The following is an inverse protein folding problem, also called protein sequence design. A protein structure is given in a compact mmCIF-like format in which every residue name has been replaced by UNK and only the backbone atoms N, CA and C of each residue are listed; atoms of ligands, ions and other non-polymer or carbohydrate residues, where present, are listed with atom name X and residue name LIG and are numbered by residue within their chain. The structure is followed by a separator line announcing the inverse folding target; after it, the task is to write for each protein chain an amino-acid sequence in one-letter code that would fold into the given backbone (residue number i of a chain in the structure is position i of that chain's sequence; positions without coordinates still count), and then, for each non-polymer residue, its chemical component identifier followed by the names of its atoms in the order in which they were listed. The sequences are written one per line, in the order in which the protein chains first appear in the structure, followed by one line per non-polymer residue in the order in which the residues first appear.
data_IF_617121041843
#
_entry.id   IF_617121041843
#
_cell.length_a   1.000
_cell.length_b   1.000
_cell.length_c   1.000
_cell.angle_alpha   90.00
_cell.angle_beta   90.00
_cell.angle_gamma   90.00
#
_symmetry.space_group_name_H-M   'P 1'
#
loop_
_entity.id
_entity.type
_entity.pdbx_description
1 polymer ?
#
# COMPACT_ATOMS: atom_id res chain seq x y z
N UNK A 1 7.14 41.88 12.40
CA UNK A 1 6.48 40.94 11.28
C UNK A 1 7.05 39.60 11.25
N UNK A 2 6.41 38.50 11.86
CA UNK A 2 7.31 37.26 11.56
C UNK A 2 6.50 37.00 10.24
N UNK A 3 8.13 37.24 9.25
CA UNK A 3 7.58 36.60 7.80
C UNK A 3 6.85 34.81 7.90
N UNK A 4 5.71 34.76 8.02
CA UNK A 4 5.02 33.62 7.82
C UNK A 4 5.84 32.90 6.48
N UNK A 5 7.07 31.78 6.76
CA UNK A 5 7.42 30.83 5.41
C UNK A 5 6.31 30.50 5.09
N UNK A 6 6.25 30.39 3.61
CA UNK A 6 5.48 29.94 2.48
C UNK A 6 5.76 28.67 2.00
N UNK A 7 4.95 26.98 2.20
CA UNK A 7 5.23 25.75 2.37
C UNK A 7 4.57 25.25 1.09
N UNK A 8 5.14 24.87 0.18
CA UNK A 8 4.18 23.78 -0.78
C UNK A 8 3.99 22.37 -0.55
N UNK A 9 2.81 22.02 -0.42
CA UNK A 9 3.07 20.66 0.17
C UNK A 9 2.70 19.88 -1.62
N UNK A 10 3.34 18.47 -2.58
CA UNK A 10 3.05 17.72 -3.51
C UNK A 10 2.09 17.10 -3.43
N UNK A 11 1.76 16.76 -3.99
CA UNK A 11 0.54 15.29 -4.00
C UNK A 11 -0.69 15.16 -2.49
N UNK A 12 -1.70 14.68 -1.93
CA UNK A 12 -2.52 14.49 -1.29
C UNK A 12 -2.94 12.80 -0.87
N UNK A 13 -2.17 12.07 -1.05
CA UNK A 13 -1.79 11.23 0.07
C UNK A 13 -1.42 11.43 1.35
N UNK A 14 -1.35 10.50 2.01
CA UNK A 14 -1.57 10.27 4.03
C UNK A 14 -0.47 10.74 4.06
N UNK A 15 0.78 10.82 3.49
CA UNK A 15 2.24 11.76 3.85
C UNK A 15 1.87 12.87 3.60
N UNK A 16 1.36 13.44 2.48
CA UNK A 16 1.07 14.85 2.33
C UNK A 16 -0.24 15.17 3.41
N UNK A 17 -0.54 14.71 3.31
CA UNK A 17 -2.23 15.11 4.45
C UNK A 17 -1.60 15.47 5.63
N UNK A 18 -0.97 14.12 6.21
CA UNK A 18 -0.24 14.92 7.40
C UNK A 18 0.76 15.44 7.75
N UNK A 19 1.89 15.56 6.44
CA UNK A 19 2.66 16.75 6.74
C UNK A 19 1.75 18.33 6.52
N UNK A 20 1.07 18.25 6.07
CA UNK A 20 0.24 19.64 5.18
C UNK A 20 -1.30 19.79 6.98
N UNK A 21 -1.37 19.09 7.37
CA UNK A 21 -2.37 18.76 8.81
C UNK A 21 -1.41 19.78 9.78
N UNK A 22 -0.28 19.26 10.28
CA UNK A 22 0.74 19.65 11.39
C UNK A 22 1.94 20.99 10.83
N UNK A 23 2.15 21.30 9.18
CA UNK A 23 2.67 22.31 8.83
C UNK A 23 1.93 24.10 8.75
N UNK A 24 0.14 23.57 8.42
CA UNK A 24 -1.00 24.53 8.61
C UNK A 24 -1.10 25.59 9.94
N UNK A 25 -0.26 24.65 11.20
CA UNK A 25 -0.66 25.39 12.20
C UNK A 25 0.65 26.76 12.24
N UNK A 26 1.97 26.49 11.44
CA UNK A 26 3.21 27.18 11.44
C UNK A 26 3.30 27.46 10.36
N UNK A 27 2.34 27.44 9.31
CA UNK A 27 3.19 28.14 8.18
C UNK A 27 1.83 28.16 7.11
N UNK A 28 2.23 29.59 6.29
CA UNK A 28 1.37 29.72 5.35
C UNK A 28 1.57 28.50 4.35
N UNK A 29 0.83 27.56 4.33
CA UNK A 29 0.84 26.05 3.55
C UNK A 29 -0.08 26.32 1.58
N UNK A 30 0.29 25.95 0.66
CA UNK A 30 -0.64 25.74 -0.62
C UNK A 30 -0.33 23.98 -0.78
N UNK A 31 -1.10 23.11 -1.03
CA UNK A 31 -1.50 21.95 -1.05
C UNK A 31 -1.77 21.65 -2.50
N UNK A 32 -0.92 20.94 -3.64
CA UNK A 32 -1.29 20.83 -4.82
C UNK A 32 -2.11 18.92 -5.06
N UNK A 33 -2.92 19.10 -5.50
CA UNK A 33 -3.37 17.03 -6.51
C UNK A 33 -3.85 17.29 -7.40
N UNK A 34 -2.87 16.97 -8.41
CA UNK A 34 -3.42 16.71 -10.11
C UNK A 34 -4.72 15.74 -10.38
N UNK A 35 -5.34 15.34 -9.37
CA UNK A 35 -6.33 14.54 -9.19
C UNK A 35 -7.84 15.50 -8.99
N UNK A 36 -8.55 15.36 -9.36
CA UNK A 36 -9.87 16.16 -8.82
C UNK A 36 -10.58 15.41 -7.56
N UNK A 37 -9.55 14.83 -6.48
CA UNK A 37 -10.15 13.95 -5.72
C UNK A 37 -8.88 14.07 -4.79
N UNK A 38 -9.02 13.77 -3.38
CA UNK A 38 -7.95 14.23 -2.27
C UNK A 38 -7.95 12.70 -1.98
N UNK A 39 -6.55 11.91 -1.26
CA UNK A 39 -6.41 10.89 -0.47
C UNK A 39 -5.47 9.87 -1.34
N UNK A 40 -5.04 10.08 -2.56
CA UNK A 40 -4.28 9.04 -3.23
C UNK A 40 -4.96 7.90 -2.89
N UNK A 41 -4.35 6.63 -2.18
CA UNK A 41 -4.30 5.70 -1.92
C UNK A 41 -5.52 5.32 -0.84
N UNK A 42 -5.69 6.34 0.09
CA UNK A 42 -7.38 6.68 0.63
C UNK A 42 -8.41 6.66 -0.76
N UNK A 43 -9.09 6.21 -1.18
CA UNK A 43 -9.78 6.01 -1.64
C UNK A 43 -11.53 5.43 -2.05
N UNK A 44 -12.45 6.05 -1.52
CA UNK A 44 -13.81 5.40 -0.95
C UNK A 44 -14.15 5.87 -2.41
N UNK A 45 -15.21 4.98 -3.34
CA UNK A 45 -16.20 5.08 -3.69
C UNK A 45 -17.66 5.05 -3.36
N UNK A 46 -18.53 5.91 -3.48
CA UNK A 46 -19.86 5.71 -3.04
C UNK A 46 -20.93 5.11 -4.31
N UNK A 47 -21.06 4.22 -3.87
CA UNK A 47 -21.82 3.48 -5.25
C UNK A 47 -23.32 3.11 -5.04
N UNK A 48 -24.28 2.97 -5.82
CA UNK A 48 -25.87 2.76 -5.30
C UNK A 48 -25.84 1.11 -6.18
N UNK A 49 -25.79 0.65 -5.10
CA UNK A 49 -26.50 -0.92 -5.37
C UNK A 49 -28.16 -0.97 -5.10
N UNK A 50 -28.85 -1.17 -6.08
CA UNK A 50 -29.93 -1.45 -6.02
C UNK A 50 -30.93 -0.38 -5.10
N UNK A 51 -30.56 0.69 -4.77
CA UNK A 51 -31.29 1.77 -4.41
C UNK A 51 -30.53 2.21 -2.89
N UNK A 52 -29.38 1.09 -2.39
CA UNK A 52 -28.46 1.37 -1.10
C UNK A 52 -27.33 2.00 -1.45
N UNK A 53 -27.30 3.26 -0.96
CA UNK A 53 -25.67 3.95 -1.07
C UNK A 53 -25.24 3.07 -0.30
N UNK A 54 -23.48 2.95 -0.92
CA UNK A 54 -22.41 2.13 -0.20
C UNK A 54 -21.13 2.72 -0.14
N UNK A 55 -20.39 3.00 0.88
CA UNK A 55 -18.85 3.55 0.92
C UNK A 55 -18.33 2.67 0.68
N UNK A 56 -17.47 2.69 -0.42
CA UNK A 56 -16.46 1.07 -0.54
C UNK A 56 -14.78 1.57 -0.78
N UNK A 57 -13.90 1.09 0.24
CA UNK A 57 -12.66 1.74 -0.20
C UNK A 57 -11.92 0.85 -1.26
N UNK A 58 -11.23 1.63 -2.25
CA UNK A 58 -10.45 0.45 -3.13
C UNK A 58 -8.86 0.32 -3.40
N UNK A 59 -8.27 1.13 -2.42
CA UNK A 59 -7.20 0.89 -1.83
C UNK A 59 -6.90 1.20 -0.67
N UNK A 60 -6.92 1.38 0.46
CA UNK A 60 -6.77 1.58 1.91
C UNK A 60 -7.81 0.89 2.52
N UNK A 61 -7.69 0.12 2.98
CA UNK A 61 -9.24 -0.79 3.59
C UNK A 61 -9.16 -0.87 4.72
N UNK A 62 -7.64 -1.77 5.55
CA UNK A 62 -7.54 -1.71 7.00
C UNK A 62 -6.55 -1.51 7.72
N UNK A 63 -6.40 -1.67 8.90
CA UNK A 63 -5.45 -1.23 9.64
C UNK A 63 -5.24 -1.84 11.15
N UNK A 64 -4.24 -2.23 11.96
CA UNK A 64 -4.23 -2.81 13.52
C UNK A 64 -3.59 -1.93 14.50
N UNK A 65 -3.92 -1.87 15.58
CA UNK A 65 -3.04 -0.78 16.77
C UNK A 65 -1.54 -0.88 16.83
N UNK A 66 -1.51 -2.52 16.29
CA UNK A 66 0.26 -2.81 16.68
C UNK A 66 1.07 -2.18 15.70
N UNK A 67 1.05 -2.23 14.66
CA UNK A 67 1.68 -2.42 13.15
C UNK A 67 1.23 -0.80 13.26
N UNK A 68 0.56 -0.08 13.19
CA UNK A 68 -0.31 1.73 12.45
C UNK A 68 -0.54 2.21 13.89
N UNK A 69 0.95 2.99 14.77
CA UNK A 69 0.93 3.44 15.75
C UNK A 69 0.85 4.95 15.57
N UNK A 70 1.20 5.29 14.87
CA UNK A 70 1.12 6.65 14.51
C UNK A 70 -0.42 6.83 13.24
N UNK A 71 -0.55 6.07 12.80
CA UNK A 71 -1.87 6.18 12.01
C UNK A 71 -2.81 5.97 13.52
N UNK A 72 -3.29 5.43 14.38
CA UNK A 72 -4.16 4.98 15.65
C UNK A 72 -4.12 6.54 15.96
N UNK A 73 -3.08 7.10 16.16
CA UNK A 73 -3.16 8.14 17.44
C UNK A 73 -3.12 9.42 16.42
N UNK A 74 -3.20 9.47 15.17
CA UNK A 74 -3.61 10.49 14.28
C UNK A 74 -5.13 10.37 14.21
N UNK A 75 -5.76 8.83 14.28
CA UNK A 75 -7.28 9.22 14.20
C UNK A 75 -7.79 9.13 15.38
N UNK A 76 -6.89 9.11 16.85
CA UNK A 76 -7.46 9.35 17.97
C UNK A 76 -7.23 11.02 17.90
N UNK A 77 -6.91 11.85 17.53
CA UNK A 77 -6.42 13.27 17.43
C UNK A 77 -7.34 13.82 16.82
N UNK A 78 -8.53 13.04 15.44
CA UNK A 78 -8.70 13.96 14.33
C UNK A 78 -10.37 13.23 14.60
N UNK A 79 -10.84 12.72 16.02
CA UNK A 79 -11.66 11.86 16.52
C UNK A 79 -12.44 11.03 15.00
N UNK A 80 -11.80 9.97 14.64
CA UNK A 80 -12.31 9.26 13.48
C UNK A 80 -12.70 8.00 14.53
N UNK A 81 -13.98 7.68 13.75
CA UNK A 81 -14.65 6.36 14.03
C UNK A 81 -14.15 5.44 13.60
N UNK A 82 -13.52 3.76 13.92
CA UNK A 82 -13.79 3.04 13.52
C UNK A 82 -14.22 1.63 14.02
N UNK A 83 -13.99 0.79 13.31
CA UNK A 83 -15.06 -0.34 12.99
C UNK A 83 -13.86 -1.59 13.18
N UNK A 84 -14.58 -2.86 13.87
CA UNK A 84 -13.59 -4.29 14.02
C UNK A 84 -13.72 -4.81 12.36
N UNK A 85 -12.38 -5.15 11.58
CA UNK A 85 -12.67 -5.77 10.40
C UNK A 85 -12.50 -7.20 10.67
N UNK A 86 -12.51 -8.48 10.13
CA UNK A 86 -12.21 -9.76 9.75
C UNK A 86 -11.35 -9.64 8.67
N UNK A 87 -9.86 -9.73 8.88
CA UNK A 87 -8.75 -10.02 8.16
C UNK A 87 -8.34 -11.70 7.45
N UNK A 88 -8.57 -11.83 6.58
CA UNK A 88 -8.68 -13.39 6.55
C UNK A 88 -7.90 -13.92 4.85
N UNK A 89 -7.00 -15.15 4.88
CA UNK A 89 -6.58 -15.03 3.32
C UNK A 89 -6.90 -16.46 2.95
N UNK A 90 -7.59 -16.93 1.67
CA UNK A 90 -7.34 -17.62 0.98
C UNK A 90 -6.44 -17.94 -0.22
N UNK A 91 -6.55 -18.82 -0.48
CA UNK A 91 -5.51 -19.41 -1.49
C UNK A 91 -6.69 -20.53 -2.93
N UNK A 92 -6.39 -20.10 -4.20
CA UNK A 92 -7.27 -20.57 -5.31
C UNK A 92 -6.59 -20.69 -6.48
N UNK A 93 -5.72 -22.36 -6.75
CA UNK A 93 -4.96 -22.16 -7.74
C UNK A 93 -5.90 -23.50 -8.67
N UNK A 94 -6.16 -22.59 -9.93
CA UNK A 94 -6.98 -22.94 -10.71
C UNK A 94 -6.37 -24.02 -11.70
N UNK A 95 -5.04 -24.42 -11.82
CA UNK A 95 -4.70 -25.58 -12.62
C UNK A 95 -4.29 -26.87 -11.97
N UNK A 96 -4.58 -26.57 -10.17
CA UNK A 96 -3.98 -27.71 -9.32
C UNK A 96 -5.64 -28.11 -9.08
N UNK A 97 -6.83 -27.60 -9.15
CA UNK A 97 -8.03 -27.43 -8.31
C UNK A 97 -7.95 -27.05 -6.71
N UNK A 98 -7.09 -26.17 -6.50
CA UNK A 98 -6.66 -26.31 -4.80
C UNK A 98 -7.51 -24.96 -4.35
N UNK A 99 -8.22 -25.13 -3.31
CA UNK A 99 -8.65 -24.39 -2.53
C UNK A 99 -8.78 -24.24 -1.07
N UNK A 100 -8.16 -23.56 -0.71
CA UNK A 100 -8.32 -23.20 1.35
C UNK A 100 -8.14 -21.89 1.58
N UNK A 101 -8.58 -21.72 2.83
CA UNK A 101 -8.07 -20.96 3.46
C UNK A 101 -7.41 -21.06 5.19
N UNK A 102 -6.80 -20.09 5.73
CA UNK A 102 -5.86 -20.13 6.37
C UNK A 102 -7.00 -19.78 8.40
N UNK A 103 -7.87 -19.17 7.92
CA UNK A 103 -9.07 -18.90 9.24
C UNK A 103 -9.35 -19.86 10.12
N UNK A 104 -9.06 -21.22 10.22
CA UNK A 104 -9.25 -22.60 11.02
C UNK A 104 -9.21 -23.59 10.27
N UNK A 105 -9.38 -24.31 11.01
CA UNK A 105 -9.12 -25.75 10.55
C UNK A 105 -10.12 -26.44 9.48
N UNK A 106 -11.49 -26.20 9.64
CA UNK A 106 -12.64 -26.00 8.38
C UNK A 106 -12.10 -25.45 7.22
N UNK A 107 -11.43 -24.44 7.43
CA UNK A 107 -11.15 -23.14 5.87
C UNK A 107 -9.74 -24.23 5.60
N UNK A 108 -9.30 -24.51 6.55
CA UNK A 108 -7.61 -25.41 6.05
C UNK A 108 -7.90 -26.49 5.05
N UNK A 109 -9.13 -27.19 5.81
CA UNK A 109 -9.42 -28.52 4.80
C UNK A 109 -11.08 -28.42 4.51
N UNK A 110 -11.02 -27.27 3.62
CA UNK A 110 -11.80 -26.50 2.79
C UNK A 110 -12.76 -27.81 1.98
N UNK A 111 -11.63 -28.37 1.42
CA UNK A 111 -11.43 -29.56 0.47
C UNK A 111 -10.93 -31.14 1.12
N UNK A 112 -11.98 -31.72 1.74
CA UNK A 112 -11.40 -32.45 2.51
C UNK A 112 -10.59 -33.84 2.08
N UNK A 113 -10.74 -33.58 0.36
CA UNK A 113 -9.35 -34.45 -0.57
C UNK A 113 -7.85 -33.96 0.37
N UNK A 114 -7.29 -32.77 0.62
CA UNK A 114 -6.38 -32.60 1.31
C UNK A 114 -5.82 -32.86 2.23
N UNK A 115 -6.58 -33.76 3.25
CA UNK A 115 -6.19 -34.24 4.50
C UNK A 115 -5.25 -35.75 3.91
N UNK A 116 -5.26 -36.06 2.84
CA UNK A 116 -4.55 -37.55 2.62
C UNK A 116 -3.58 -36.75 1.34
N UNK A 117 -3.51 -35.96 1.21
CA UNK A 117 -2.46 -35.15 -0.13
C UNK A 117 -1.09 -35.11 0.88
N UNK A 118 -0.37 -35.82 0.48
CA UNK A 118 1.06 -35.95 1.02
C UNK A 118 1.83 -34.28 0.99
N UNK A 119 1.94 -33.62 -0.07
CA UNK A 119 2.17 -32.32 -0.64
C UNK A 119 1.56 -31.14 0.09
N UNK A 120 0.15 -31.52 0.47
CA UNK A 120 -0.31 -30.10 1.41
C UNK A 120 -0.07 -30.79 2.53
N UNK A 121 -0.08 -31.94 3.44
CA UNK A 121 0.63 -31.92 4.78
C UNK A 121 2.04 -31.31 5.03
N UNK A 122 2.80 -31.80 4.01
CA UNK A 122 3.62 -31.32 3.94
C UNK A 122 4.48 -29.51 4.14
N UNK A 123 3.33 -29.20 3.07
CA UNK A 123 3.04 -27.57 2.72
C UNK A 123 2.62 -27.14 4.61
N UNK A 124 1.93 -27.63 5.56
CA UNK A 124 1.71 -27.27 6.66
C UNK A 124 2.62 -27.35 7.66
N UNK A 125 3.44 -28.42 7.75
CA UNK A 125 4.30 -28.39 8.47
C UNK A 125 5.55 -27.29 7.67
N UNK A 126 5.77 -27.40 6.65
CA UNK A 126 7.00 -26.32 6.09
C UNK A 126 6.78 -24.79 6.55
N UNK A 127 5.51 -24.35 6.62
CA UNK A 127 4.62 -23.39 7.23
C UNK A 127 5.50 -23.20 8.67
N UNK A 128 4.85 -24.31 9.49
CA UNK A 128 5.56 -23.83 11.05
C UNK A 128 7.13 -24.08 10.99
N UNK A 129 8.10 -24.81 10.31
CA UNK A 129 9.55 -24.58 9.91
C UNK A 129 9.99 -23.40 9.43
N UNK A 130 9.29 -22.80 8.89
CA UNK A 130 9.45 -21.33 8.30
C UNK A 130 9.51 -20.30 9.31
N UNK A 131 8.63 -20.79 10.20
CA UNK A 131 8.20 -19.48 10.43
C UNK A 131 9.12 -19.31 11.85
N UNK A 132 9.58 -20.48 12.79
CA UNK A 132 10.44 -20.91 13.41
C UNK A 132 11.75 -20.37 12.85
N UNK A 133 12.03 -20.68 11.73
CA UNK A 133 13.57 -20.21 11.32
C UNK A 133 13.47 -18.79 10.96
N UNK A 134 12.49 -18.38 10.06
CA UNK A 134 12.30 -17.06 10.07
C UNK A 134 12.95 -15.45 10.98
N UNK A 135 12.38 -16.63 12.69
CA UNK A 135 12.98 -15.69 13.38
C UNK A 135 13.96 -15.77 14.05
N UNK A 136 15.04 -16.47 13.52
CA UNK A 136 16.81 -16.73 13.70
C UNK A 136 17.12 -15.97 12.28
N UNK A 137 16.89 -15.80 11.55
CA UNK A 137 17.24 -14.37 10.37
C UNK A 137 17.31 -13.22 10.96
N UNK A 138 16.52 -12.88 11.74
CA UNK A 138 16.64 -11.76 12.11
C UNK A 138 17.49 -11.10 13.25
N UNK A 139 18.38 -12.42 13.75
CA UNK A 139 18.96 -12.06 14.80
C UNK A 139 20.69 -12.25 14.17
N UNK A 140 20.30 -12.29 12.76
CA UNK A 140 22.02 -12.23 12.49
C UNK A 140 22.20 -11.19 11.42
N UNK A 141 23.46 -10.89 10.84
CA UNK A 141 23.88 -9.23 9.89
C UNK A 141 22.95 -9.23 9.23
N UNK A 142 22.50 -7.38 8.73
CA UNK A 142 21.94 -8.06 7.47
C UNK A 142 22.67 -7.87 6.45
N UNK A 143 22.24 -8.97 5.37
CA UNK A 143 22.91 -9.23 4.14
C UNK A 143 21.89 -9.06 3.02
N UNK A 144 21.84 -7.62 2.16
CA UNK A 144 20.87 -7.28 0.72
C UNK A 144 21.05 -8.04 0.03
N UNK A 145 21.72 -8.43 -0.13
CA UNK A 145 21.89 -9.64 -1.09
C UNK A 145 21.13 -11.10 -1.28
N UNK A 146 20.64 -11.50 0.59
CA UNK A 146 20.57 -12.90 0.44
C UNK A 146 19.31 -12.90 0.67
N UNK A 147 18.54 -13.33 -0.78
CA UNK A 147 17.06 -13.10 -1.10
C UNK A 147 16.39 -14.01 -0.53
N UNK A 148 15.24 -14.03 -1.01
CA UNK A 148 13.58 -14.73 -0.15
C UNK A 148 14.00 -16.14 -1.05
N UNK A 149 14.56 -16.22 -2.48
CA UNK A 149 14.45 -17.17 -3.03
C UNK A 149 15.68 -18.18 -2.41
N UNK A 150 16.54 -17.64 -2.06
CA UNK A 150 18.19 -18.51 -1.15
C UNK A 150 17.66 -19.14 0.43
N UNK A 151 17.17 -18.07 0.48
CA UNK A 151 16.67 -18.57 1.97
C UNK A 151 15.71 -19.65 1.76
N UNK A 152 14.80 -19.76 1.13
CA UNK A 152 13.75 -20.85 0.68
C UNK A 152 14.27 -22.45 0.58
N UNK A 153 15.32 -22.09 -0.46
CA UNK A 153 16.43 -22.77 -0.35
C UNK A 153 17.18 -23.64 0.56
N UNK A 154 17.95 -22.92 1.89
CA UNK A 154 18.73 -22.94 2.34
C UNK A 154 17.69 -23.96 3.01
N UNK A 155 16.53 -23.25 3.74
CA UNK A 155 15.82 -23.97 4.64
C UNK A 155 15.04 -25.36 3.86
N UNK A 156 14.95 -25.82 2.76
CA UNK A 156 14.85 -26.92 2.38
C UNK A 156 13.16 -27.37 2.18
N UNK A 157 12.69 -26.42 2.39
CA UNK A 157 11.18 -26.11 2.69
C UNK A 157 10.94 -26.55 0.97
N UNK A 158 9.57 -27.25 0.69
CA UNK A 158 8.56 -27.94 -0.58
C UNK A 158 8.21 -26.65 -1.35
N UNK A 159 8.42 -26.92 -2.66
CA UNK A 159 8.17 -26.00 -3.53
C UNK A 159 6.82 -26.07 -3.54
N UNK A 160 5.56 -26.73 -3.11
CA UNK A 160 4.27 -26.48 -2.52
C UNK A 160 4.01 -25.30 -1.28
N UNK A 161 5.17 -25.53 -0.11
CA UNK A 161 4.94 -23.94 0.15
C UNK A 161 5.21 -22.85 -0.04
N UNK A 162 6.49 -22.92 -1.07
CA UNK A 162 6.62 -21.32 -1.56
C UNK A 162 5.74 -21.15 -2.03
N UNK A 163 4.87 -21.86 -3.44
CA UNK A 163 4.14 -21.39 -4.78
C UNK A 163 2.87 -21.44 -4.18
N UNK A 164 2.20 -22.37 -3.19
CA UNK A 164 0.88 -22.22 -3.16
C UNK A 164 0.63 -21.52 -1.49
N UNK A 165 1.57 -21.23 -1.05
CA UNK A 165 1.42 -20.49 0.66
C UNK A 165 2.31 -19.14 0.69
N UNK A 166 3.50 -19.61 0.45
CA UNK A 166 4.25 -18.03 0.94
C UNK A 166 4.04 -16.93 -0.25
N UNK A 167 4.39 -17.46 -1.18
CA UNK A 167 4.50 -15.98 -2.31
C UNK A 167 3.52 -15.17 -2.80
N UNK A 168 2.60 -16.72 -2.73
CA UNK A 168 1.12 -16.10 -2.97
C UNK A 168 0.51 -14.76 -2.11
N UNK A 169 0.70 -14.90 -0.91
CA UNK A 169 0.45 -14.35 0.51
C UNK A 169 1.25 -13.15 0.08
N UNK A 170 2.49 -12.94 0.18
CA UNK A 170 3.73 -11.86 -0.11
C UNK A 170 3.27 -11.43 -1.68
N UNK A 171 2.75 -12.05 -2.48
CA UNK A 171 2.50 -11.00 -3.64
C UNK A 171 1.08 -10.00 -3.62
N UNK A 172 0.14 -10.84 -2.48
CA UNK A 172 -1.36 -10.08 -2.45
C UNK A 172 -0.74 -8.98 -1.41
N UNK A 173 0.06 -9.24 -0.40
CA UNK A 173 0.03 -7.95 0.27
C UNK A 173 0.98 -6.80 -0.17
N UNK A 174 1.85 -7.17 -1.06
CA UNK A 174 3.12 -5.64 -1.76
C UNK A 174 2.15 -5.37 -3.23
N UNK A 175 0.96 -6.15 -3.69
CA UNK A 175 0.57 -6.13 -5.00
C UNK A 175 2.00 -6.26 -6.20
N UNK A 176 2.44 -7.13 -6.26
CA UNK A 176 4.09 -7.74 -6.34
C UNK A 176 3.78 -9.16 -7.18
N UNK A 177 4.39 -8.97 -8.82
CA UNK A 177 4.27 -10.65 -8.95
C UNK A 177 5.09 -11.55 -8.55
N UNK A 178 4.87 -12.89 -8.42
CA UNK A 178 5.32 -14.13 -7.53
C UNK A 178 6.73 -13.81 -8.05
N UNK A 179 7.55 -14.09 -9.20
CA UNK A 179 8.66 -14.25 -10.15
C UNK A 179 9.50 -13.03 -9.29
N UNK A 180 8.80 -11.62 -8.89
CA UNK A 180 10.19 -10.51 -7.94
C UNK A 180 10.00 -10.67 -6.54
N UNK A 181 9.23 -11.08 -6.55
CA UNK A 181 9.01 -11.53 -4.37
C UNK A 181 10.17 -12.13 -3.93
N UNK A 182 10.31 -13.38 -4.98
CA UNK A 182 11.52 -14.15 -4.34
C UNK A 182 13.02 -13.70 -4.32
N UNK A 183 13.02 -12.37 -5.04
CA UNK A 183 14.01 -11.85 -5.24
C UNK A 183 14.16 -10.40 -3.98
N UNK A 184 13.57 -10.29 -3.54
CA UNK A 184 13.75 -9.41 -2.07
C UNK A 184 14.23 -10.14 -1.00
N UNK A 185 15.47 -9.40 -0.18
CA UNK A 185 15.98 -9.13 0.98
C UNK A 185 15.13 -10.03 2.12
N UNK A 186 15.81 -11.37 1.99
CA UNK A 186 15.00 -11.86 2.83
C UNK A 186 14.95 -11.44 4.36
N UNK A 187 15.81 -11.22 4.92
CA UNK A 187 15.44 -10.38 6.27
C UNK A 187 14.56 -9.48 6.70
N UNK A 188 14.54 -8.13 5.41
CA UNK A 188 13.31 -7.62 5.05
C UNK A 188 12.29 -7.80 5.17
N UNK A 189 11.99 -8.79 4.28
CA UNK A 189 10.97 -9.92 4.00
C UNK A 189 10.28 -10.53 5.45
N UNK A 190 11.21 -10.96 6.22
CA UNK A 190 10.80 -11.36 7.22
C UNK A 190 10.42 -11.08 8.24
N UNK A 191 11.20 -9.95 8.59
CA UNK A 191 10.72 -8.51 9.28
C UNK A 191 9.42 -7.94 9.49
N UNK A 192 8.80 -7.42 8.08
CA UNK A 192 7.78 -7.14 7.67
C UNK A 192 6.69 -8.45 8.49
N UNK A 193 6.73 -9.60 7.72
CA UNK A 193 6.05 -10.21 8.22
C UNK A 193 5.73 -11.14 9.73
N UNK A 194 7.15 -10.59 9.95
CA UNK A 194 7.01 -10.81 12.05
C UNK A 194 6.48 -8.89 12.45
N UNK A 195 6.43 -8.22 12.13
CA UNK A 195 6.02 -7.03 12.57
C UNK A 195 4.30 -7.05 12.42
N UNK A 196 3.91 -7.70 10.91
CA UNK A 196 2.36 -8.01 10.89
C UNK A 196 1.52 -9.22 11.91
N UNK A 197 2.54 -9.67 12.44
CA UNK A 197 2.31 -10.79 13.18
C UNK A 197 1.79 -12.52 12.32
N UNK A 198 2.56 -11.99 10.88
CA UNK A 198 2.48 -13.51 9.49
C UNK A 198 3.21 -14.57 10.21
N UNK A 199 3.96 -14.20 11.05
CA UNK A 199 5.19 -15.65 11.64
C UNK A 199 4.02 -16.47 12.77
N UNK A 200 3.17 -15.46 13.03
CA UNK A 200 2.51 -16.76 13.74
C UNK A 200 0.80 -17.47 13.85
N UNK A 201 0.25 -18.77 13.99
CA UNK A 201 -0.90 -19.14 13.65
C UNK A 201 -1.97 -18.94 14.81
N UNK A 202 -1.17 -17.95 16.31
CA UNK A 202 -2.08 -17.81 16.93
C UNK A 202 -2.12 -16.28 17.07
N UNK A 203 -2.87 -16.09 17.75
CA UNK A 203 -2.62 -14.14 18.65
C UNK A 203 -2.27 -13.08 17.69
N UNK A 204 -3.08 -13.50 15.97
CA UNK A 204 -2.86 -12.19 15.13
C UNK A 204 -4.08 -11.10 15.56
N UNK A 205 -3.13 -9.93 15.27
CA UNK A 205 -3.81 -8.49 15.85
C UNK A 205 -5.19 -8.26 15.25
N UNK A 206 -6.62 -7.68 16.04
CA UNK A 206 -7.76 -7.41 15.67
C UNK A 206 -7.14 -5.99 14.53
N UNK A 207 -8.23 -6.05 13.59
CA UNK A 207 -7.81 -5.50 12.30
C UNK A 207 -8.53 -4.59 12.52
N UNK A 208 -9.14 -3.69 12.23
CA UNK A 208 -10.05 -2.43 11.85
C UNK A 208 -10.21 -1.87 10.57
N UNK A 209 -10.85 -1.19 10.49
CA UNK A 209 -11.48 -0.36 9.05
C UNK A 209 -12.30 1.56 10.01
N UNK A 210 -11.95 2.18 9.09
CA UNK A 210 -12.75 3.05 8.95
C UNK A 210 -14.15 2.90 8.59
N UNK A 211 -14.75 3.49 9.85
CA UNK A 211 -16.14 3.75 9.79
C UNK A 211 -17.04 4.68 8.37
N UNK A 212 -17.40 4.15 7.53
CA UNK A 212 -18.08 5.34 6.32
C UNK A 212 -16.37 5.25 5.46
N UNK A 213 -15.58 4.56 5.46
CA UNK A 213 -14.66 4.67 4.75
C UNK A 213 -13.49 5.70 4.92
N UNK A 214 -12.53 5.55 4.15
CA UNK A 214 -11.07 6.16 3.88
C UNK A 214 -11.09 7.67 4.00
N UNK A 215 -12.25 8.29 2.74
CA UNK A 215 -12.54 9.45 2.57
C UNK A 215 -13.20 10.09 4.13
N UNK A 216 -13.33 9.85 5.62
CA UNK A 216 -13.76 10.70 6.68
C UNK A 216 -12.37 10.87 6.91
N UNK A 217 -11.39 10.27 7.50
CA UNK A 217 -10.47 10.90 8.13
C UNK A 217 -9.76 11.86 6.99
N UNK A 218 -9.12 11.60 5.41
CA UNK A 218 -9.26 12.69 4.46
C UNK A 218 -9.91 13.81 4.68
N UNK A 219 -11.45 13.89 4.38
CA UNK A 219 -11.99 15.14 4.65
C UNK A 219 -11.50 15.33 6.19
N UNK A 220 -11.87 15.46 7.32
CA UNK A 220 -11.04 15.64 8.49
C UNK A 220 -9.87 16.34 8.94
N UNK A 221 -9.05 15.80 8.05
CA UNK A 221 -7.48 16.54 8.04
C UNK A 221 -7.38 17.68 7.12
N UNK A 222 -8.54 17.49 6.23
CA UNK A 222 -8.67 18.89 4.83
C UNK A 222 -9.35 20.04 5.71
N UNK A 223 -9.93 19.53 6.92
CA UNK A 223 -11.27 20.93 7.18
C UNK A 223 -10.50 22.01 7.28
N UNK A 224 -9.62 22.36 8.11
CA UNK A 224 -8.90 23.53 8.48
C UNK A 224 -8.11 24.36 7.47
N UNK A 225 -7.67 23.73 6.34
CA UNK A 225 -7.00 24.29 5.40
C UNK A 225 -7.66 24.20 4.30
N UNK A 226 -8.76 23.67 4.05
CA UNK A 226 -9.50 23.26 2.64
C UNK A 226 -9.68 24.17 1.36
N UNK A 227 -9.26 25.60 1.49
CA UNK A 227 -9.29 27.19 0.91
C UNK A 227 -7.77 27.48 0.34
N UNK A 228 -6.77 26.20 0.70
CA UNK A 228 -5.43 26.02 0.62
C UNK A 228 -5.02 25.35 -0.29
N UNK A 229 -5.72 23.82 -0.68
CA UNK A 229 -6.15 23.16 -1.61
C UNK A 229 -6.30 23.65 -2.87
N UNK A 230 -5.42 22.96 -3.79
CA UNK A 230 -5.43 23.33 -5.12
C UNK A 230 -5.78 21.90 -6.01
N UNK A 231 -6.92 21.47 -6.45
CA UNK A 231 -7.13 20.55 -6.87
C UNK A 231 -7.24 20.10 -8.41
N UNK A 232 -6.90 19.21 -9.32
CA UNK A 232 -6.61 19.46 -10.71
C UNK A 232 -5.40 20.58 -10.97
N UNK A 233 -4.66 20.51 -10.26
CA UNK A 233 -3.24 21.26 -10.42
C UNK A 233 -1.53 20.53 -10.21
N UNK A 234 -2.04 20.49 -11.25
CA UNK A 234 -0.57 19.12 -11.61
C UNK A 234 0.72 20.19 -11.43
N UNK A 235 1.60 19.64 -10.30
CA UNK A 235 2.72 20.35 -10.37
C UNK A 235 4.03 19.91 -11.54
N UNK A 236 4.04 21.08 -12.20
CA UNK A 236 5.24 20.20 -14.01
C UNK A 236 6.77 19.79 -13.54
N UNK A 237 6.72 21.58 -12.76
CA UNK A 237 8.36 21.96 -12.59
C UNK A 237 8.47 22.21 -10.99
N UNK A 238 9.82 21.75 -10.59
CA UNK A 238 9.90 22.76 -9.46
C UNK A 238 11.35 23.49 -9.75
N UNK A 239 11.65 24.70 -9.65
CA UNK A 239 13.37 24.94 -9.28
C UNK A 239 13.54 25.63 -8.46
N UNK A 240 14.82 25.45 -8.06
CA UNK A 240 15.35 26.34 -7.01
C UNK A 240 16.43 27.31 -7.68
N UNK A 241 15.98 28.55 -7.52
CA UNK A 241 16.58 30.17 -8.03
C UNK A 241 17.31 30.44 -7.04
N UNK A 242 18.82 30.84 -7.43
CA UNK A 242 19.87 30.88 -7.09
C UNK A 242 20.11 32.82 -6.76
N UNK A 243 18.98 32.99 -7.05
CA UNK A 243 19.37 34.91 -7.17
C UNK A 243 18.06 36.05 -6.04
N UNK A 244 17.40 35.29 -4.67
CA UNK A 244 16.47 35.77 -4.22
C UNK A 244 16.35 35.54 -2.86
N UNK A 245 16.43 36.82 -1.91
CA UNK A 245 16.88 36.90 -0.78
C UNK A 245 15.31 36.20 -0.05
N UNK A 246 13.99 35.62 -0.24
CA UNK A 246 13.70 34.85 0.11
C UNK A 246 12.60 33.99 -1.23
N UNK A 247 11.73 33.22 -0.93
CA UNK A 247 11.44 32.04 -1.74
C UNK A 247 11.62 31.47 -2.66
N UNK A 248 13.28 31.17 -2.68
CA UNK A 248 14.05 30.66 -3.63
C UNK A 248 13.14 29.14 -5.03
N UNK A 249 12.14 29.02 -4.26
CA UNK A 249 11.56 27.52 -5.25
C UNK A 249 10.61 27.86 -5.45
N UNK A 250 10.44 27.98 -7.15
CA UNK A 250 9.94 28.15 -8.06
C UNK A 250 9.07 26.90 -8.31
N UNK A 251 7.87 27.35 -8.35
CA UNK A 251 6.79 25.85 -8.63
C UNK A 251 5.47 26.62 -9.94
N UNK A 252 5.75 25.67 -11.55
CA UNK A 252 5.31 25.70 -12.13
C UNK A 252 3.98 24.70 -12.30
N UNK A 253 2.82 25.02 -12.27
CA UNK A 253 1.76 23.75 -12.47
C UNK A 253 1.07 24.40 -13.24
N UNK A 254 -0.07 23.45 -13.65
CA UNK A 254 -1.36 23.75 -14.99
C UNK A 254 -1.70 24.82 -14.75
N UNK A 255 -2.26 25.12 -13.41
CA UNK A 255 -3.36 26.72 -12.73
C UNK A 255 -1.64 28.34 -12.62
N UNK A 256 -0.51 27.68 -13.00
CA UNK A 256 0.20 28.82 -12.89
C UNK A 256 1.58 28.64 -11.97
N UNK A 257 2.20 29.62 -11.90
CA UNK A 257 3.35 29.80 -10.90
C UNK A 257 3.43 29.93 -10.13
N UNK A 258 4.08 29.47 -9.33
CA UNK A 258 3.87 30.17 -7.51
C UNK A 258 5.49 30.20 -6.93
N UNK A 259 5.66 30.87 -5.55
CA UNK A 259 7.34 30.96 -4.89
C UNK A 259 7.26 30.49 -3.43
N UNK A 260 7.87 29.58 -2.91
CA UNK A 260 8.05 29.22 -1.74
C UNK A 260 8.91 29.54 -1.12
N UNK A 261 9.04 29.46 0.37
CA UNK A 261 10.24 28.96 0.65
C UNK A 261 10.99 27.40 1.51
N UNK A 262 9.77 26.49 1.12
CA UNK A 262 10.50 25.38 1.17
C UNK A 262 8.99 24.48 0.46
N UNK A 263 9.35 23.28 0.00
CA UNK A 263 8.77 22.13 -0.53
C UNK A 263 8.99 20.69 0.01
N UNK A 264 7.26 19.93 0.07
CA UNK A 264 7.13 18.76 1.21
C UNK A 264 6.52 18.13 -0.54
N UNK A 265 7.52 17.48 -0.64
CA UNK A 265 6.79 16.17 -2.26
C UNK A 265 6.43 15.37 -1.37
N UNK A 266 5.33 14.47 -1.25
CA UNK A 266 4.53 13.13 -1.15
C UNK A 266 3.90 12.62 -2.58
N UNK A 267 4.16 12.76 -3.28
CA UNK A 267 4.43 12.14 -4.81
C UNK A 267 5.30 11.01 -4.86
N UNK A 268 4.98 10.14 -5.86
CA UNK A 268 6.03 8.67 -6.26
C UNK A 268 7.74 9.32 -6.68
N UNK A 269 8.21 8.59 -6.10
CA UNK A 269 9.91 8.92 -6.16
C UNK A 269 10.03 9.67 -7.68
N UNK A 270 10.04 8.77 -8.31
CA UNK A 270 10.00 8.73 -9.78
C UNK A 270 9.31 10.23 -10.29
N UNK A 271 8.03 10.11 -9.83
CA UNK A 271 7.15 11.72 -10.66
C UNK A 271 8.04 12.85 -9.71
N UNK A 272 8.49 12.89 -8.22
CA UNK A 272 9.43 13.79 -7.62
C UNK A 272 10.50 14.30 -8.22
N UNK A 273 10.97 12.86 -9.08
CA UNK A 273 12.21 13.35 -9.35
C UNK A 273 12.22 14.03 -11.09
N UNK A 274 11.29 13.73 -11.63
CA UNK A 274 10.60 14.76 -12.72
C UNK A 274 10.44 15.71 -12.66
N UNK A 275 10.08 15.93 -11.45
CA UNK A 275 9.40 17.56 -11.26
C UNK A 275 10.80 18.23 -11.00
N UNK A 276 11.40 17.54 -10.14
CA UNK A 276 12.77 18.96 -10.13
C UNK A 276 13.87 19.17 -11.51
N UNK A 277 13.98 20.07 -12.20
CA UNK A 277 14.40 21.19 -12.98
C UNK A 277 16.30 20.63 -13.18
N UNK A 278 16.55 20.53 -11.97
CA UNK A 278 18.19 20.36 -11.88
C UNK A 278 18.15 19.25 -10.63
N UNK A 279 17.78 17.94 -11.20
CA UNK A 279 17.88 16.99 -9.72
C UNK A 279 19.82 17.23 -9.71
N UNK A 280 20.00 16.62 -8.42
CA UNK A 280 21.53 16.00 -8.29
C UNK A 280 21.56 14.50 -8.66
N UNK A 281 22.82 13.77 -8.87
CA UNK A 281 23.29 12.93 -9.00
C UNK A 281 22.68 11.84 -8.04
N UNK A 282 22.33 12.33 -6.45
CA UNK A 282 21.92 12.00 -5.35
C UNK A 282 20.49 11.46 -5.69
N UNK A 283 19.85 12.87 -6.18
CA UNK A 283 18.60 12.82 -6.10
C UNK A 283 18.25 11.93 -7.16
N UNK A 284 18.45 11.62 -8.72
CA UNK A 284 18.73 9.99 -9.30
C UNK A 284 19.20 9.02 -9.03
N UNK A 285 19.74 9.03 -7.96
CA UNK A 285 20.35 7.23 -7.37
C UNK A 285 19.47 7.04 -6.14
N UNK A 286 18.55 8.14 -5.24
CA UNK A 286 17.76 7.76 -4.33
C UNK A 286 16.27 7.31 -4.75
N UNK A 287 15.49 8.71 -5.58
CA UNK A 287 14.31 8.52 -6.42
C UNK A 287 14.31 7.62 -7.41
N UNK A 288 15.30 7.78 -8.41
CA UNK A 288 15.36 6.65 -9.69
C UNK A 288 15.60 5.32 -9.11
N UNK A 289 15.99 4.58 -8.31
CA UNK A 289 16.46 3.48 -7.84
C UNK A 289 15.07 2.69 -6.98
N UNK A 290 13.71 3.56 -6.76
CA UNK A 290 12.42 3.21 -6.53
C UNK A 290 11.61 3.22 -7.73
N UNK A 291 11.03 1.56 -8.17
CA UNK A 291 10.35 1.15 -9.37
C UNK A 291 9.10 1.31 -8.93
N UNK A 292 7.78 1.60 -10.02
CA UNK A 292 6.84 1.41 -9.56
C UNK A 292 5.85 0.42 -10.59
N UNK A 293 4.99 -0.16 -10.41
CA UNK A 293 4.12 -1.11 -11.30
C UNK A 293 2.51 -0.90 -11.13
N UNK A 294 2.32 -0.84 -12.07
CA UNK A 294 0.54 -0.99 -12.34
C UNK A 294 -0.44 -1.78 -11.69
N UNK A 295 -1.10 -1.51 -11.49
CA UNK A 295 -2.31 -2.24 -10.99
C UNK A 295 -3.90 -1.92 -11.69
N UNK A 296 -4.56 -2.38 -12.33
CA UNK A 296 -5.24 -2.42 -12.18
C UNK A 296 -6.47 -2.73 -11.03
N UNK A 297 -7.54 -1.93 -10.88
CA UNK A 297 -8.01 -1.98 -9.51
C UNK A 297 -9.99 -2.14 -9.81
N UNK A 298 -10.73 -2.75 -9.81
CA UNK A 298 -12.17 -2.67 -10.22
C UNK A 298 -12.97 -3.27 -9.23
N UNK A 299 -13.83 -2.61 -9.00
CA UNK A 299 -14.83 -2.69 -7.79
C UNK A 299 -16.30 -3.02 -8.32
N UNK A 300 -16.62 -4.43 -8.05
CA UNK A 300 -17.29 -5.08 -8.33
C UNK A 300 -18.64 -6.46 -7.74
N UNK A 301 -19.49 -6.67 -8.22
CA UNK A 301 -20.40 -7.59 -7.31
C UNK A 301 -20.37 -9.01 -7.71
N UNK A 302 -19.29 -9.63 -8.84
CA UNK A 302 -19.10 -10.74 -8.94
C UNK A 302 -18.54 -11.97 -8.23
N UNK A 303 -19.17 -13.09 -7.60
CA UNK A 303 -18.56 -13.59 -6.84
C UNK A 303 -17.97 -14.99 -7.11
N UNK A 304 -18.29 -15.06 -8.44
CA UNK A 304 -17.11 -16.04 -9.07
C UNK A 304 -15.67 -15.86 -9.10
N UNK A 305 -15.08 -14.92 -8.36
CA UNK A 305 -13.83 -14.16 -8.62
C UNK A 305 -13.25 -15.05 -6.83
N UNK A 306 -14.57 -15.48 -6.16
CA UNK A 306 -14.07 -16.45 -4.44
C UNK A 306 -14.40 -17.75 -5.20
N UNK A 307 -13.44 -18.37 -4.07
CA UNK A 307 -13.25 -19.99 -4.10
C UNK A 307 -14.78 -20.63 -4.31
N UNK A 308 -14.75 -21.29 -5.34
CA UNK A 308 -15.88 -22.67 -5.17
C UNK A 308 -16.90 -22.88 -4.26
N UNK A 309 -15.64 -23.53 -3.23
CA UNK A 309 -16.08 -23.93 -2.18
C UNK A 309 -16.28 -22.79 -0.84
N UNK A 310 -17.48 -22.24 -0.64
CA UNK A 310 -17.96 -21.42 0.61
C UNK A 310 -16.67 -21.23 2.09
N UNK A 311 -16.72 -22.48 2.52
CA UNK A 311 -15.57 -22.70 3.65
C UNK A 311 -14.41 -22.33 3.44
N UNK A 312 -13.61 -21.78 1.95
CA UNK A 312 -12.87 -21.77 1.47
C UNK A 312 -12.34 -19.87 1.58
N UNK A 313 -14.33 -19.12 1.55
CA UNK A 313 -14.09 -17.73 1.43
C UNK A 313 -13.19 -17.05 2.73
N UNK A 314 -12.53 -15.77 2.10
CA UNK A 314 -11.58 -15.63 3.33
C UNK A 314 -12.15 -13.62 2.69
N UNK A 315 -11.74 -13.08 3.35
CA UNK A 315 -11.38 -11.62 3.28
C UNK A 315 -10.50 -11.13 2.22
N UNK A 316 -9.37 -11.99 1.78
CA UNK A 316 -8.50 -11.66 0.81
C UNK A 316 -8.24 -13.05 0.16
N UNK A 317 -8.78 -13.34 -1.35
CA UNK A 317 -8.03 -14.30 -2.53
C UNK A 317 -7.38 -14.17 -3.36
N UNK A 318 -6.05 -14.88 -2.92
CA UNK A 318 -5.50 -14.76 -3.83
C UNK A 318 -5.59 -15.90 -5.30
N UNK A 319 -5.75 -15.29 -6.33
CA UNK A 319 -6.15 -16.67 -7.66
C UNK A 319 -5.35 -16.68 -8.65
N UNK A 320 -3.86 -17.96 -8.68
CA UNK A 320 -3.70 -18.56 -9.68
C UNK A 320 -4.52 -19.12 -10.57
N UNK A 321 -4.21 -18.40 -11.67
CA UNK A 321 -4.89 -18.32 -13.29
C UNK A 321 -3.87 -19.54 -13.94
N UNK A 322 -4.39 -20.62 -14.93
CA UNK A 322 -3.79 -21.54 -15.66
C UNK A 322 -3.26 -20.67 -17.02
N UNK A 323 -2.06 -20.83 -16.98
CA UNK A 323 -1.09 -20.04 -17.89
C UNK A 323 -1.48 -20.43 -19.42
N UNK A 324 -2.58 -21.61 -19.71
CA UNK A 324 -2.72 -22.09 -21.19
C UNK A 324 -4.06 -20.73 -21.47
N UNK A 325 -4.78 -20.56 -20.29
CA UNK A 325 -6.08 -19.18 -20.31
C UNK A 325 -5.66 -17.55 -20.34
N UNK A 326 -4.93 -17.67 -21.59
CA UNK A 326 -4.53 -16.42 -21.84
C UNK A 326 -5.49 -15.88 -22.42
N UNK A 327 -6.37 -15.54 -21.96
CA UNK A 327 -7.19 -14.46 -22.43
C UNK A 327 -7.18 -13.19 -22.65
N UNK A 328 -7.35 -13.06 -24.24
CA UNK A 328 -7.26 -11.46 -24.51
C UNK A 328 -7.38 -10.06 -23.08
N UNK A 329 -5.99 -9.63 -22.20
CA UNK A 329 -6.03 -9.01 -21.06
C UNK A 329 -6.07 -7.94 -22.44
N UNK A 330 -7.07 -6.89 -22.13
CA UNK A 330 -7.64 -5.74 -22.74
C UNK A 330 -6.76 -4.65 -22.42
N UNK A 331 -5.78 -5.01 -21.24
CA UNK A 331 -4.48 -4.19 -20.80
C UNK A 331 -3.54 -4.65 -20.75
N UNK A 332 -2.58 -5.05 -22.43
CA UNK A 332 -1.64 -5.52 -22.40
C UNK A 332 0.19 -5.71 -21.76
N UNK A 333 -0.40 -4.67 -20.56
CA UNK A 333 1.30 -4.02 -20.08
C UNK A 333 0.72 -4.67 -18.02
N UNK A 334 -0.60 -4.94 -17.58
CA UNK A 334 -0.49 -5.78 -16.36
C UNK A 334 -0.05 -6.77 -16.01
N UNK A 335 0.91 -6.87 -14.89
CA UNK A 335 1.62 -8.05 -14.08
C UNK A 335 0.62 -9.48 -14.88
N UNK A 336 1.33 -10.47 -15.17
CA UNK A 336 0.81 -12.01 -15.78
C UNK A 336 -0.11 -12.78 -14.93
N UNK A 337 0.50 -12.55 -13.56
CA UNK A 337 0.43 -13.75 -12.66
C UNK A 337 -0.76 -13.29 -11.19
N UNK A 338 -0.37 -12.06 -11.23
CA UNK A 338 -1.17 -11.60 -9.40
C UNK A 338 -2.39 -11.03 -9.78
N UNK A 339 -3.42 -12.09 -9.12
CA UNK A 339 -5.04 -11.82 -9.58
C UNK A 339 -5.11 -11.96 -8.11
N UNK A 340 -5.49 -10.77 -7.22
CA UNK A 340 -6.62 -10.75 -5.61
C UNK A 340 -7.80 -10.06 -5.60
N UNK A 341 -8.46 -10.81 -4.58
CA UNK A 341 -9.90 -10.24 -4.96
C UNK A 341 -9.94 -10.04 -3.12
N UNK A 342 -10.42 -8.74 -2.84
CA UNK A 342 -11.06 -8.54 -1.33
C UNK A 342 -12.34 -8.84 -1.23
N UNK A 343 -13.38 -9.69 -0.29
CA UNK A 343 -14.39 -9.14 -0.12
C UNK A 343 -14.61 -8.62 1.38
N UNK A 344 -15.42 -7.06 0.24
CA UNK A 344 -15.70 -6.02 0.99
C UNK A 344 -16.74 -6.00 2.12
N UNK A 345 -17.78 -6.89 2.20
CA UNK A 345 -18.58 -7.15 3.44
C UNK A 345 -18.09 -7.45 4.40
N UNK A 346 -17.10 -8.47 4.69
CA UNK A 346 -16.25 -9.36 5.83
C UNK A 346 -14.99 -7.64 5.96
N UNK A 347 -14.50 -6.99 5.13
CA UNK A 347 -13.34 -5.83 5.49
C UNK A 347 -14.13 -5.02 5.84
N UNK A 348 -15.46 -4.01 5.55
CA UNK A 348 -15.58 -2.90 5.75
C UNK A 348 -17.30 -3.43 6.37
N UNK A 349 -17.77 -4.45 6.82
CA UNK A 349 -18.63 -4.99 7.64
C UNK A 349 -19.77 -4.45 6.94
N UNK A 350 -19.67 -4.49 5.22
CA UNK A 350 -21.23 -3.97 4.12
C UNK A 350 -22.39 -5.35 4.83
N UNK A 351 -23.69 -5.11 4.72
CA UNK A 351 -24.41 -6.14 4.77
C UNK A 351 -24.27 -7.31 3.64
N UNK A 352 -24.30 -8.23 3.72
CA UNK A 352 -24.14 -9.70 2.82
C UNK A 352 -25.24 -10.06 2.01
N UNK A 353 -26.37 -9.37 1.62
CA UNK A 353 -27.25 -8.82 0.65
C UNK A 353 -26.72 -8.29 -0.56
N UNK A 354 -25.76 -7.47 -0.10
CA UNK A 354 -25.29 -6.65 -1.20
C UNK A 354 -23.48 -7.14 -1.74
N UNK A 355 -23.04 -8.16 -1.91
CA UNK A 355 -21.92 -8.80 -1.95
C UNK A 355 -21.44 -7.64 -2.88
N UNK A 356 -20.02 -7.44 -2.48
CA UNK A 356 -19.15 -6.18 -2.71
C UNK A 356 -17.56 -7.01 -2.89
N UNK A 357 -16.87 -7.07 -4.10
CA UNK A 357 -16.00 -7.33 -4.37
C UNK A 357 -14.79 -6.19 -5.11
N UNK A 358 -13.69 -5.91 -4.58
CA UNK A 358 -12.49 -5.48 -4.79
C UNK A 358 -11.29 -6.24 -5.71
N UNK A 359 -11.51 -6.46 -7.03
CA UNK A 359 -10.10 -7.05 -7.39
C UNK A 359 -9.16 -6.42 -8.18
N UNK A 360 -7.62 -6.50 -7.85
CA UNK A 360 -6.44 -6.40 -7.84
C UNK A 360 -6.10 -7.07 -9.31
N UNK A 361 -6.21 -6.58 -10.67
CA UNK A 361 -5.74 -7.57 -11.73
C UNK A 361 -6.22 -8.55 -12.30
N UNK A 362 -8.09 -8.49 -12.09
CA UNK A 362 -8.83 -9.91 -12.50
C UNK A 362 -8.27 -10.31 -13.69
N UNK A 363 -7.84 -11.46 -13.91
CA UNK A 363 -7.94 -12.16 -15.15
C UNK A 363 -9.23 -12.67 -15.95
N UNK A 364 -10.01 -13.07 -14.66
CA UNK A 364 -11.38 -13.75 -15.22
C UNK A 364 -12.12 -11.94 -15.57
N UNK A 365 -12.96 -12.13 -16.57
CA UNK A 365 -13.47 -11.15 -17.28
C UNK A 365 -15.10 -11.16 -16.53
N UNK A 366 -15.34 -9.64 -15.41
CA UNK A 366 -16.45 -9.27 -15.23
C UNK A 366 -17.23 -8.56 -16.29
N UNK A 367 -18.64 -9.15 -16.03
CA UNK A 367 -19.57 -8.07 -17.02
C UNK A 367 -19.54 -6.98 -16.58
N UNK A 368 -19.70 -6.03 -17.08
CA UNK A 368 -19.75 -4.59 -17.58
C UNK A 368 -20.77 -4.13 -16.70
N UNK A 369 -21.94 -4.73 -16.52
CA UNK A 369 -23.00 -4.56 -15.88
C UNK A 369 -22.72 -4.45 -14.10
N UNK A 370 -21.25 -5.44 -14.01
CA UNK A 370 -21.46 -6.30 -12.66
C UNK A 370 -20.25 -5.24 -11.93
N UNK A 371 -19.96 -4.38 -13.19
CA UNK A 371 -18.47 -3.49 -12.74
C UNK A 371 -19.73 -1.73 -11.78
N UNK A 372 -18.92 -1.48 -10.52
CA UNK A 372 -18.94 -0.15 -10.55
C UNK A 372 -18.35 0.63 -10.51
N UNK A 373 -16.73 0.88 -10.65
CA UNK A 373 -15.70 1.50 -10.72
C UNK A 373 -14.90 0.77 -10.79
N UNK A 374 -13.91 1.09 -11.76
CA UNK A 374 -11.85 0.99 -12.24
C UNK A 374 -11.27 1.71 -12.03
N UNK A 375 -10.08 1.39 -11.73
CA UNK A 375 -9.05 2.83 -11.27
C UNK A 375 -7.41 1.88 -11.29
N UNK A 376 -6.52 2.70 -11.89
CA UNK A 376 -5.22 1.87 -12.11
C UNK A 376 -4.57 2.86 -10.85
N UNK A 377 -3.61 2.02 -10.00
CA UNK A 377 -3.00 2.61 -9.10
C UNK A 377 -1.67 1.95 -9.28
N UNK A 378 -0.84 2.71 -8.70
CA UNK A 378 0.52 2.37 -8.92
C UNK A 378 1.39 1.80 -7.38
N UNK A 379 2.16 1.25 -7.65
CA UNK A 379 2.82 0.15 -6.28
C UNK A 379 3.95 0.46 -6.00
N UNK A 380 5.00 0.84 -5.25
CA UNK A 380 6.35 0.55 -5.55
C UNK A 380 6.77 -1.09 -5.51
N UNK A 381 8.00 -1.34 -6.07
CA UNK A 381 9.10 -2.68 -5.87
C UNK A 381 9.78 -2.47 -5.05
N UNK A 382 9.95 -3.44 -4.04
CA UNK A 382 10.70 -3.35 -2.98
C UNK A 382 12.01 -4.40 -2.72
N UNK A 383 12.86 -3.79 -4.09
CA UNK A 383 14.32 -5.31 -4.34
C UNK A 383 14.88 -4.64 -3.95
N UNK A 384 16.38 -5.06 -3.77
CA UNK A 384 17.49 -4.87 -3.48
C UNK A 384 18.02 -3.24 -3.51
N UNK A 385 17.63 -2.95 -5.08
CA UNK A 385 17.70 -1.28 -5.52
C UNK A 385 17.05 -0.27 -4.50
N UNK A 386 15.56 -0.36 -4.47
CA UNK A 386 14.64 0.65 -3.63
C UNK A 386 15.30 0.10 -2.08
N UNK A 387 15.61 -1.13 -1.34
CA UNK A 387 15.92 -0.70 -0.15
C UNK A 387 17.18 -0.32 0.27
N UNK A 388 18.40 -0.75 -0.77
CA UNK A 388 19.83 0.32 -0.95
C UNK A 388 19.01 2.11 -0.79
N UNK A 389 18.40 2.47 -1.94
CA UNK A 389 18.14 3.82 -2.21
C UNK A 389 17.17 4.38 -0.70
N UNK A 390 16.13 3.45 -0.17
CA UNK A 390 15.75 4.02 1.12
C UNK A 390 16.79 4.43 2.37
N UNK A 391 17.89 3.29 2.63
CA UNK A 391 18.80 3.48 3.41
C UNK A 391 19.47 5.28 3.13
N UNK A 392 19.18 5.23 1.78
CA UNK A 392 20.45 6.64 1.57
C UNK A 392 18.95 7.90 1.43
N UNK A 393 17.98 7.87 1.96
CA UNK A 393 17.23 8.99 2.07
C UNK A 393 17.43 10.29 2.69
N UNK A 394 17.45 9.78 3.76
CA UNK A 394 18.57 10.67 4.45
C UNK A 394 19.24 11.61 3.93
N UNK A 395 19.90 11.79 2.66
CA UNK A 395 20.87 12.25 2.60
C UNK A 395 20.31 13.17 1.11
N UNK A 396 19.25 13.49 1.02
CA UNK A 396 18.35 14.22 -0.13
C UNK A 396 17.55 15.29 0.53
N UNK A 397 17.53 14.88 2.20
CA UNK A 397 16.24 15.27 3.30
C UNK A 397 16.70 16.91 2.98
N UNK A 398 15.96 17.72 2.86
CA UNK A 398 16.20 18.87 2.87
C UNK A 398 17.34 20.01 2.07
N UNK A 399 17.57 19.28 1.23
CA UNK A 399 18.56 19.50 0.26
C UNK A 399 17.94 20.96 -0.42
N UNK A 400 17.98 22.54 -0.33
CA UNK A 400 18.09 23.31 -1.11
C UNK A 400 16.07 23.57 -0.91
N UNK A 401 15.85 23.17 0.37
CA UNK A 401 14.77 23.23 1.14
C UNK A 401 13.97 22.52 0.61
N UNK A 402 14.18 21.19 0.00
CA UNK A 402 13.27 20.27 -0.21
C UNK A 402 12.73 19.11 0.46
N UNK A 403 11.71 18.89 0.63
CA UNK A 403 11.48 17.39 1.30
C UNK A 403 10.99 16.07 1.17
N UNK A 404 11.29 14.98 1.07
CA UNK A 404 10.58 13.90 0.44
C UNK A 404 10.29 13.30 1.41
N UNK A 405 8.42 12.92 0.99
CA UNK A 405 7.88 12.12 2.37
C UNK A 405 6.97 10.80 1.33
N UNK A 406 6.95 9.88 1.83
CA UNK A 406 5.66 8.76 1.50
C UNK A 406 6.28 7.25 2.02
N UNK A 407 5.15 6.56 1.45
CA UNK A 407 4.68 5.80 2.18
C UNK A 407 6.17 4.25 1.52
N UNK A 408 6.67 4.25 0.36
CA UNK A 408 7.91 3.73 -0.64
C UNK A 408 9.27 4.19 0.30
N UNK A 409 9.40 4.85 0.96
CA UNK A 409 10.72 5.26 1.96
C UNK A 409 10.69 4.04 3.12
N UNK A 410 9.64 3.17 3.15
CA UNK A 410 9.75 1.83 4.26
C UNK A 410 8.71 0.81 3.19
N UNK A 411 8.22 -0.17 3.78
CA UNK A 411 7.32 -1.44 3.43
C UNK A 411 6.03 -0.77 2.56
N UNK A 412 5.69 0.43 2.28
CA UNK A 412 4.33 1.10 1.53
C UNK A 412 3.68 0.89 1.89
N UNK A 413 2.81 1.15 3.45
CA UNK A 413 1.80 1.06 4.29
C UNK A 413 1.70 2.69 4.81
N UNK A 414 0.65 2.65 4.82
CA UNK A 414 -0.07 3.90 5.66
C UNK A 414 0.72 4.71 6.86
N UNK A 415 1.19 3.79 7.74
CA UNK A 415 2.16 4.04 8.80
C UNK A 415 3.64 4.29 9.10
N UNK A 416 3.51 3.69 7.18
CA UNK A 416 4.92 4.20 6.60
C UNK A 416 5.09 5.70 6.09
N UNK A 417 3.92 5.95 5.39
CA UNK A 417 3.69 7.21 4.96
C UNK A 417 3.48 8.06 6.03
N UNK A 418 2.99 8.16 7.11
CA UNK A 418 2.86 8.54 7.90
C UNK A 418 3.94 9.21 8.95
N UNK A 419 4.50 7.89 9.07
CA UNK A 419 6.03 8.05 9.98
C UNK A 419 7.08 9.18 9.09
N UNK A 420 6.96 8.77 7.69
CA UNK A 420 7.72 9.69 7.20
C UNK A 420 7.72 10.99 7.51
N UNK A 421 6.34 11.49 6.75
CA UNK A 421 5.99 12.84 7.46
C UNK A 421 6.37 13.64 8.44
N UNK A 422 6.01 12.43 9.28
CA UNK A 422 6.32 12.63 11.27
C UNK A 422 8.49 12.80 11.07
N UNK A 423 8.89 12.18 10.20
CA UNK A 423 10.43 12.53 9.97
C UNK A 423 10.99 13.93 9.49
N UNK A 424 9.92 14.35 8.53
CA UNK A 424 10.19 15.36 7.71
C UNK A 424 9.43 17.01 8.61
N UNK A 425 8.30 16.71 9.32
CA UNK A 425 8.19 17.34 10.03
C UNK A 425 9.01 18.02 11.96
N UNK A 426 9.75 16.42 12.28
CA UNK A 426 10.76 17.05 13.32
C UNK A 426 12.03 17.84 12.69
N UNK A 427 12.47 17.35 11.52
CA UNK A 427 13.22 18.45 10.76
C UNK A 427 12.81 19.58 10.12
N UNK A 428 11.77 20.26 10.81
CA UNK A 428 11.07 21.31 10.16
C UNK A 428 10.94 21.79 11.97
N UNK A 429 11.03 21.36 13.17
CA UNK A 429 10.98 21.67 14.91
C UNK A 429 9.73 21.57 14.88
N UNK A 430 8.68 20.67 13.65
CA UNK A 430 7.23 20.15 14.24
C UNK A 430 7.13 18.97 14.51
N UNK A 431 6.51 18.88 16.10
CA UNK A 431 5.97 17.35 16.60
C UNK A 431 4.79 17.11 16.45
N UNK A 432 4.05 16.15 16.22
CA UNK A 432 3.00 15.60 16.45
C UNK A 432 2.72 15.20 17.97
N UNK A 433 1.11 15.65 18.18
CA UNK A 433 1.15 15.36 20.13
C UNK A 433 1.40 14.09 21.00
N UNK A 434 1.58 12.88 20.10
CA UNK A 434 2.12 11.51 20.31
C UNK A 434 3.54 11.19 20.27
N UNK A 435 4.48 12.30 19.74
CA UNK A 435 6.10 12.01 19.92
C UNK A 435 6.90 12.42 20.98
#
# INVERSE_FOLDING_TARGET
MTNNLKVAVIGSGISSLTSAYFLNQKYDIKLYEKNDYLGGHSNTIDINYNGKNIAVDIGFIVFNHQTYPNLKAFFELLDIKIAKSQMSFAVKILEKNLEYAGTNLNSVFAQRKNLFKPAFLKMLRDILHFNKSASNLLNQGVDLNYSMNKFLQDLRVGNYFSQYYLLPMASAIWSTPLEKIGDYPAQSFVRFFKNHGLLTVSDQPQWYTVDGGSKQYVNKICENFSNKISLNDEVKSIEVLSNLNSRNIKIVSTKGEDFFDKVIIGAHSDQALKMLVNPTDLHQQVLGNIKYQKNLVVLHKDSKVMPQNKRAWASWVYTKYDDSQNSSNIFQNLPSNLAVSYWMNNLQNIDQNYPIFVSLNPKQEIAKEDIFHQKIFEHPIFDSQAIKAQSRMQEIQGLNEIYFCGAYQSYGFHEDGISSALRVLNQLYIKAPWQ
#
